data_IF_138329964882
#
_entry.id   IF_138329964882
#
_cell.length_a   1.000
_cell.length_b   1.000
_cell.length_c   1.000
_cell.angle_alpha   90.00
_cell.angle_beta   90.00
_cell.angle_gamma   90.00
#
_symmetry.space_group_name_H-M   'P 1'
#
loop_
_entity.id
_entity.type
_entity.pdbx_description
1 polymer ?
#
# COMPACT_ATOMS: atom_id res chain seq x y z
N UNK A 1 -22.01 -18.01 -27.00
CA UNK A 1 -21.88 -17.81 -25.70
C UNK A 1 -21.12 -16.53 -25.51
N UNK A 2 -21.67 -14.82 -25.31
CA UNK A 2 -21.39 -14.12 -24.57
C UNK A 2 -20.00 -13.94 -23.69
N UNK A 3 -18.78 -13.97 -23.99
CA UNK A 3 -18.16 -14.19 -22.75
C UNK A 3 -18.28 -12.54 -22.02
N UNK A 4 -19.18 -13.54 -20.91
CA UNK A 4 -19.10 -12.16 -19.97
C UNK A 4 -18.04 -10.75 -19.55
N UNK A 5 -17.95 -9.78 -19.58
CA UNK A 5 -16.65 -9.06 -19.79
C UNK A 5 -16.33 -9.30 -18.12
N UNK A 6 -14.89 -9.14 -17.43
CA UNK A 6 -14.50 -9.35 -16.80
C UNK A 6 -14.91 -7.91 -16.17
N UNK A 7 -15.02 -7.96 -14.28
CA UNK A 7 -15.08 -6.80 -13.64
C UNK A 7 -13.79 -5.56 -13.59
N UNK A 8 -13.49 -5.15 -13.16
CA UNK A 8 -12.58 -4.68 -12.41
C UNK A 8 -11.56 -5.13 -11.56
N UNK A 9 -12.29 -5.62 -10.38
CA UNK A 9 -12.63 -5.98 -9.05
C UNK A 9 -12.05 -7.95 -9.39
N UNK A 10 -12.57 -8.21 -10.46
CA UNK A 10 -12.24 -9.66 -10.58
C UNK A 10 -10.79 -9.76 -11.56
N UNK A 11 -10.57 -9.01 -12.34
CA UNK A 11 -9.61 -8.37 -12.96
C UNK A 11 -7.99 -8.68 -12.15
N UNK A 12 -8.64 -7.53 -11.33
CA UNK A 12 -7.45 -7.43 -10.10
C UNK A 12 -7.66 -8.20 -8.97
N UNK A 13 -8.29 -9.03 -8.62
CA UNK A 13 -8.25 -10.31 -7.95
C UNK A 13 -7.51 -11.64 -8.54
N UNK A 14 -7.73 -11.99 -9.61
CA UNK A 14 -7.04 -12.67 -10.45
C UNK A 14 -5.84 -11.88 -10.63
N UNK A 15 -5.23 -10.73 -10.92
CA UNK A 15 -3.63 -10.88 -11.24
C UNK A 15 -2.90 -10.87 -9.69
N UNK A 16 -3.18 -10.93 -8.70
CA UNK A 16 -3.07 -10.76 -7.45
C UNK A 16 -2.64 -12.53 -7.17
N UNK A 17 -3.70 -13.43 -7.88
CA UNK A 17 -3.33 -14.72 -8.12
C UNK A 17 -2.67 -15.19 -9.09
N UNK A 18 -2.11 -14.65 -9.76
CA UNK A 18 -1.38 -15.22 -10.90
C UNK A 18 -2.43 -15.78 -12.03
N UNK A 19 -3.65 -15.18 -12.14
CA UNK A 19 -4.39 -15.89 -12.93
C UNK A 19 -4.82 -14.78 -14.21
N UNK A 20 -5.14 -15.81 -15.20
CA UNK A 20 -5.25 -14.94 -16.70
C UNK A 20 -6.60 -13.88 -16.50
N UNK A 21 -5.53 -13.04 -16.95
CA UNK A 21 -6.68 -11.67 -17.36
C UNK A 21 -6.65 -10.79 -18.85
N UNK A 22 -8.18 -10.25 -18.70
CA UNK A 22 -8.12 -9.56 -20.04
C UNK A 22 -7.43 -8.75 -20.54
N UNK A 23 -6.96 -8.19 -19.33
CA UNK A 23 -5.37 -6.83 -19.51
C UNK A 23 -4.97 -6.71 -18.00
N UNK A 24 -3.70 -6.48 -17.92
CA UNK A 24 -3.29 -5.84 -16.78
C UNK A 24 -4.22 -4.76 -15.98
N UNK A 25 -4.63 -4.99 -14.44
CA UNK A 25 -5.26 -4.25 -14.03
C UNK A 25 -4.42 -2.66 -13.84
N UNK A 26 -5.15 -1.49 -13.42
CA UNK A 26 -4.17 -0.49 -13.25
C UNK A 26 -4.81 0.03 -12.01
N UNK A 27 -3.92 0.82 -11.34
CA UNK A 27 -3.83 1.93 -10.06
C UNK A 27 -2.99 2.59 -9.54
N UNK A 28 -2.47 3.65 -9.73
CA UNK A 28 -1.30 4.42 -9.52
C UNK A 28 -1.43 4.43 -7.50
N UNK A 29 -0.33 4.55 -6.84
CA UNK A 29 0.08 4.68 -5.68
C UNK A 29 -0.08 6.21 -5.23
N UNK A 30 -1.21 6.66 -4.75
CA UNK A 30 -0.93 7.95 -4.19
C UNK A 30 -1.95 8.58 -5.16
N UNK A 31 -2.87 7.80 -6.03
CA UNK A 31 -4.09 8.27 -6.97
C UNK A 31 -5.15 9.33 -6.62
N UNK A 32 -5.25 9.22 -5.34
CA UNK A 32 -6.24 10.14 -4.30
C UNK A 32 -5.26 11.12 -3.33
N UNK A 33 -5.03 12.77 -4.48
CA UNK A 33 -4.48 13.74 -3.60
C UNK A 33 -4.01 14.49 -4.37
N UNK A 34 -3.09 15.21 -4.27
CA UNK A 34 -2.53 16.84 -4.92
C UNK A 34 -2.74 16.90 -6.34
N UNK A 35 -2.48 15.81 -7.51
CA UNK A 35 -2.84 15.91 -8.77
C UNK A 35 -4.64 16.19 -8.63
N UNK A 36 -5.27 15.96 -8.41
CA UNK A 36 -6.96 16.35 -8.40
C UNK A 36 -7.19 17.60 -7.79
N UNK A 37 -8.31 18.39 -9.07
CA UNK A 37 -8.38 19.66 -8.91
C UNK A 37 -9.42 19.56 -7.50
N UNK A 38 -10.21 18.29 -7.67
CA UNK A 38 -11.56 18.13 -6.37
C UNK A 38 -10.66 17.94 -4.97
N UNK A 39 -9.56 17.21 -4.71
CA UNK A 39 -8.73 17.44 -3.49
C UNK A 39 -8.26 18.80 -3.32
N UNK A 40 -7.56 19.46 -3.94
CA UNK A 40 -7.09 20.53 -3.85
C UNK A 40 -8.38 21.79 -3.28
N UNK A 41 -9.73 21.32 -4.05
CA UNK A 41 -10.73 22.31 -3.07
C UNK A 41 -10.93 21.89 -2.16
N UNK A 42 -10.75 20.79 -1.60
CA UNK A 42 -11.50 19.91 -0.65
C UNK A 42 -10.15 20.57 0.74
N UNK A 43 -9.10 20.54 0.32
CA UNK A 43 -8.25 21.22 1.04
C UNK A 43 -7.94 22.95 1.07
N UNK A 44 -9.11 23.43 0.77
CA UNK A 44 -9.23 25.15 1.24
C UNK A 44 -10.18 25.20 2.53
N UNK A 45 -10.57 23.97 2.41
CA UNK A 45 -11.48 24.04 3.64
C UNK A 45 -11.04 23.10 4.96
N UNK A 46 -10.60 22.36 4.57
CA UNK A 46 -10.08 20.58 5.86
C UNK A 46 -8.73 20.69 5.35
N UNK A 47 -8.05 20.63 6.79
CA UNK A 47 -6.09 20.12 7.03
C UNK A 47 -6.48 18.36 6.39
N UNK A 48 -5.24 17.93 6.19
CA UNK A 48 -5.21 16.50 5.29
C UNK A 48 -5.65 16.07 6.97
N UNK A 49 -5.43 16.05 8.03
CA UNK A 49 -5.67 14.79 9.36
C UNK A 49 -7.44 14.72 9.38
N UNK A 50 -8.09 16.60 9.40
CA UNK A 50 -9.73 16.14 9.10
C UNK A 50 -10.15 15.38 8.14
N UNK A 51 -9.34 15.61 6.79
CA UNK A 51 -9.98 14.73 5.72
C UNK A 51 -9.59 12.95 5.61
N UNK A 52 -8.37 12.52 6.69
CA UNK A 52 -8.22 10.93 6.93
C UNK A 52 -9.16 11.01 7.77
N UNK A 53 -9.33 11.59 9.05
CA UNK A 53 -10.28 11.32 10.13
C UNK A 53 -11.53 11.40 10.01
N UNK A 54 -12.34 11.76 9.18
CA UNK A 54 -13.75 11.68 8.89
C UNK A 54 -13.78 11.09 7.77
N UNK A 55 -14.83 10.37 8.16
CA UNK A 55 -15.22 8.86 7.34
C UNK A 55 -15.49 9.44 5.53
N UNK A 56 -16.99 10.50 5.49
CA UNK A 56 -17.53 10.58 4.49
C UNK A 56 -16.42 11.52 3.79
N UNK A 57 -15.55 12.45 4.09
CA UNK A 57 -14.09 13.32 3.59
C UNK A 57 -13.45 12.12 2.63
N UNK A 58 -12.83 11.04 3.79
CA UNK A 58 -12.20 10.27 3.29
C UNK A 58 -12.72 8.97 2.36
N UNK A 59 -13.88 8.86 2.45
CA UNK A 59 -14.71 8.57 0.98
C UNK A 59 -14.79 8.51 -0.41
N UNK A 60 -14.86 10.19 -0.19
CA UNK A 60 -15.28 11.03 -1.11
C UNK A 60 -13.60 10.93 -2.13
N UNK A 61 -12.75 11.60 -1.00
CA UNK A 61 -11.43 11.70 -1.98
C UNK A 61 -10.68 10.64 -2.21
N UNK A 62 -10.94 9.48 -1.77
CA UNK A 62 -10.77 7.73 -2.22
C UNK A 62 -11.63 7.48 -3.52
N UNK A 63 -12.75 8.09 -3.67
CA UNK A 63 -13.54 7.75 -4.97
C UNK A 63 -13.21 8.83 -6.13
N UNK A 64 -12.37 9.96 -5.93
CA UNK A 64 -12.23 10.85 -6.83
C UNK A 64 -11.46 10.10 -7.76
N UNK A 65 -10.41 9.92 -8.14
CA UNK A 65 -9.44 9.33 -8.78
C UNK A 65 -10.09 8.05 -10.24
N UNK A 66 -11.20 7.28 -9.12
CA UNK A 66 -11.85 6.22 -9.64
C UNK A 66 -12.84 6.87 -10.54
N UNK A 67 -13.90 8.01 -10.30
CA UNK A 67 -14.64 8.44 -11.27
C UNK A 67 -13.98 9.10 -12.40
N UNK A 68 -12.98 9.89 -11.72
CA UNK A 68 -12.25 10.63 -13.53
C UNK A 68 -11.24 9.80 -14.26
N UNK A 69 -11.00 8.64 -13.90
CA UNK A 69 -10.24 7.95 -14.31
C UNK A 69 -10.04 6.66 -14.95
N UNK A 70 -11.35 5.58 -14.21
CA UNK A 70 -12.18 4.56 -13.85
C UNK A 70 -10.82 3.65 -13.74
N UNK A 71 -10.08 3.79 -12.90
CA UNK A 71 -9.11 3.12 -12.08
C UNK A 71 -9.89 1.25 -11.70
N UNK A 72 -9.26 0.56 -12.21
CA UNK A 72 -9.40 -0.89 -11.64
C UNK A 72 -9.27 -1.52 -10.17
N UNK A 73 -8.72 -0.40 -9.23
CA UNK A 73 -8.83 -0.37 -8.08
C UNK A 73 -8.56 0.98 -7.26
N UNK A 74 -9.25 1.21 -5.94
CA UNK A 74 -8.97 1.92 -5.45
C UNK A 74 -8.36 1.75 -3.73
N UNK A 75 -7.73 2.77 -3.60
CA UNK A 75 -6.63 2.48 -2.18
C UNK A 75 -7.17 4.03 -1.08
N UNK A 76 -7.58 3.27 -0.17
CA UNK A 76 -8.28 4.37 1.02
C UNK A 76 -7.45 5.14 1.16
N UNK A 77 -8.07 6.53 1.12
CA UNK A 77 -6.95 7.57 1.34
C UNK A 77 -7.17 7.76 2.89
N UNK A 78 -5.68 7.65 3.06
CA UNK A 78 -5.25 7.61 5.08
C UNK A 78 -3.93 7.99 5.16
N UNK A 79 -3.12 7.93 5.93
CA UNK A 79 -2.03 8.03 5.91
C UNK A 79 -1.46 6.68 6.57
N UNK A 80 0.42 6.04 6.57
CA UNK A 80 1.17 5.02 7.28
C UNK A 80 0.75 5.69 8.61
N UNK A 81 1.05 6.59 9.62
CA UNK A 81 1.40 7.31 10.77
C UNK A 81 -0.10 7.26 11.13
N UNK A 82 -1.22 7.08 11.01
CA UNK A 82 -2.62 6.58 11.64
C UNK A 82 -2.26 5.76 12.76
N UNK A 83 -0.97 4.58 12.17
CA UNK A 83 -0.79 3.99 13.69
C UNK A 83 0.01 3.90 14.55
N UNK A 84 0.75 4.52 14.67
CA UNK A 84 1.67 5.36 15.52
C UNK A 84 0.89 6.45 16.61
N UNK A 85 -0.35 7.06 15.74
CA UNK A 85 -0.89 7.89 16.49
C UNK A 85 -1.70 7.19 17.65
N UNK A 86 -2.24 5.80 17.00
CA UNK A 86 -3.55 5.29 17.67
C UNK A 86 -2.68 4.50 18.64
N UNK A 87 -1.35 4.51 18.74
CA UNK A 87 -0.80 3.87 19.22
C UNK A 87 -0.09 4.08 20.92
N UNK A 88 -0.34 6.12 20.56
CA UNK A 88 -0.07 7.06 21.35
C UNK A 88 0.73 7.91 21.01
N UNK A 89 1.58 7.63 20.00
CA UNK A 89 2.69 8.56 19.89
C UNK A 89 2.23 9.64 18.54
N UNK A 90 1.51 10.94 19.40
CA UNK A 90 0.61 11.45 17.65
C UNK A 90 1.76 12.14 17.22
N UNK A 91 1.46 12.77 15.89
CA UNK A 91 2.13 13.83 14.61
C UNK A 91 1.29 14.94 14.33
N UNK A 92 2.18 16.18 13.88
CA UNK A 92 1.04 17.42 12.82
C UNK A 92 2.12 17.06 11.96
N UNK A 93 2.11 17.93 10.83
CA UNK A 93 2.60 18.60 9.62
C UNK A 93 3.54 19.71 9.84
N UNK A 94 4.66 19.65 9.45
CA UNK A 94 5.10 21.01 9.45
C UNK A 94 4.46 21.76 8.26
N UNK A 95 5.07 23.07 8.21
CA UNK A 95 4.17 24.13 7.32
C UNK A 95 5.51 24.00 5.99
N UNK A 96 7.10 23.77 5.94
CA UNK A 96 7.65 23.65 5.16
C UNK A 96 7.69 22.39 5.03
N UNK A 97 6.62 21.16 4.76
CA UNK A 97 6.48 19.86 4.62
C UNK A 97 6.79 18.91 5.54
N UNK A 98 6.72 17.65 5.48
CA UNK A 98 6.98 16.52 6.84
C UNK A 98 5.96 16.31 7.34
N UNK A 99 6.54 15.71 8.66
CA UNK A 99 5.62 15.90 9.80
C UNK A 99 6.43 15.54 10.66
N UNK A 100 6.29 15.73 12.06
CA UNK A 100 7.11 15.84 13.19
C UNK A 100 6.09 15.08 14.78
N UNK A 101 6.51 14.11 15.17
CA UNK A 101 5.79 13.29 16.44
C UNK A 101 6.24 14.15 17.24
N UNK A 102 5.24 13.77 18.41
CA UNK A 102 5.37 14.60 19.35
C UNK A 102 6.08 14.02 20.54
N UNK A 103 6.85 12.92 20.43
CA UNK A 103 8.09 12.74 20.71
C UNK A 103 8.55 11.32 20.39
N UNK A 104 10.10 11.24 20.57
CA UNK A 104 10.86 10.63 19.78
C UNK A 104 11.50 8.95 20.34
N UNK A 105 10.87 8.12 19.78
CA UNK A 105 11.49 6.66 20.83
C UNK A 105 12.55 6.34 20.45
N UNK A 106 13.09 6.23 21.89
CA UNK A 106 14.79 5.79 21.90
C UNK A 106 14.53 5.16 22.94
N UNK A 107 14.11 4.45 23.89
CA UNK A 107 14.61 3.81 25.06
C UNK A 107 13.34 2.41 24.84
N UNK A 108 13.55 1.61 26.02
CA UNK A 108 12.29 0.84 26.39
C UNK A 108 11.31 1.52 27.16
N UNK A 109 11.84 2.84 27.91
CA UNK A 109 10.42 3.61 28.29
C UNK A 109 9.31 4.01 27.54
N UNK A 110 10.47 4.59 26.62
CA UNK A 110 9.91 5.04 24.90
C UNK A 110 8.46 4.03 24.50
N UNK A 111 9.10 2.94 24.75
CA UNK A 111 8.36 1.67 23.82
C UNK A 111 6.65 1.74 24.74
N UNK A 112 7.14 1.80 26.38
CA UNK A 112 6.10 1.16 27.10
C UNK A 112 5.12 2.16 26.90
N UNK A 113 5.07 3.54 26.57
CA UNK A 113 3.89 4.39 26.70
C UNK A 113 2.82 4.61 25.25
N UNK A 114 3.43 3.10 24.01
CA UNK A 114 3.02 2.76 23.48
C UNK A 114 1.48 1.64 23.88
N UNK A 115 0.43 1.70 23.14
CA UNK A 115 -0.52 0.64 23.49
C UNK A 115 -0.98 -0.15 22.06
N UNK A 116 -1.47 -1.21 22.13
CA UNK A 116 -1.77 -1.68 21.02
C UNK A 116 -3.16 -2.50 21.23
N UNK A 117 -3.53 -2.30 22.50
CA UNK A 117 -5.11 -2.69 22.91
C UNK A 117 -6.06 -1.83 22.34
N UNK A 118 -5.83 -0.21 21.69
CA UNK A 118 -6.84 0.20 21.80
C UNK A 118 -6.83 0.38 20.06
N UNK A 119 -5.71 0.36 19.37
CA UNK A 119 -5.65 0.53 18.19
C UNK A 119 -7.10 0.29 16.69
N UNK A 120 -7.28 -0.72 17.08
CA UNK A 120 -9.25 -0.93 16.19
C UNK A 120 -9.97 0.09 16.48
N UNK A 121 -10.14 0.27 18.07
CA UNK A 121 -11.02 1.31 18.34
C UNK A 121 -10.77 2.81 17.93
N UNK A 122 -9.62 3.16 18.54
CA UNK A 122 -9.02 4.53 17.60
C UNK A 122 -9.53 4.37 16.06
N UNK A 123 -9.08 3.43 15.16
CA UNK A 123 -8.91 3.65 13.88
C UNK A 123 -10.42 3.30 13.22
N UNK A 124 -11.27 3.17 14.82
CA UNK A 124 -12.56 2.78 13.60
C UNK A 124 -13.44 3.87 12.70
N UNK A 125 -13.12 5.15 12.74
CA UNK A 125 -12.87 5.85 11.42
C UNK A 125 -12.39 5.39 10.21
N UNK A 126 -11.55 4.77 10.35
CA UNK A 126 -10.74 4.10 9.06
C UNK A 126 -11.81 2.85 8.53
N UNK A 127 -12.58 2.07 9.82
CA UNK A 127 -13.30 0.88 9.44
C UNK A 127 -14.64 1.50 8.37
N UNK A 128 -15.24 2.41 8.85
CA UNK A 128 -16.46 2.89 9.18
C UNK A 128 -15.93 3.83 6.95
N UNK A 129 -14.58 4.27 7.20
CA UNK A 129 -14.94 4.33 5.68
C UNK A 129 -14.37 3.45 4.25
N UNK A 130 -13.78 2.18 5.13
CA UNK A 130 -13.66 1.33 4.15
C UNK A 130 -14.91 0.48 3.56
N UNK A 131 -16.17 0.36 4.63
CA UNK A 131 -17.16 -0.42 4.27
C UNK A 131 -18.44 0.54 3.95
N UNK A 132 -18.12 2.02 3.67
CA UNK A 132 -18.88 2.83 3.03
C UNK A 132 -17.66 3.02 1.71
N UNK A 133 -16.72 3.23 1.30
CA UNK A 133 -16.18 2.95 -0.28
C UNK A 133 -16.66 1.52 -0.65
N UNK A 134 -16.44 0.16 0.16
CA UNK A 134 -16.84 -0.61 -0.57
C UNK A 134 -18.35 -1.08 -0.84
N UNK A 135 -19.50 -0.25 -0.37
CA UNK A 135 -20.58 -0.15 -0.21
C UNK A 135 -20.82 0.47 -2.01
N UNK A 136 -20.39 1.83 -2.18
CA UNK A 136 -20.47 3.10 -3.22
C UNK A 136 -19.37 1.86 -4.67
N UNK A 137 -18.13 1.27 -4.32
CA UNK A 137 -17.69 0.42 -5.61
C UNK A 137 -18.53 -0.15 -5.71
N UNK A 138 -19.28 -1.45 -5.54
CA UNK A 138 -20.00 -2.49 -5.68
C UNK A 138 -19.43 -3.59 -5.79
N UNK A 139 -19.65 -4.45 -6.61
CA UNK A 139 -18.68 -5.65 -7.00
C UNK A 139 -18.04 -5.13 -8.60
N UNK A 140 -18.04 -3.86 -8.83
CA UNK A 140 -17.02 -3.62 -10.24
C UNK A 140 -15.52 -3.07 -9.84
N UNK A 141 -15.04 -2.28 -8.75
CA UNK A 141 -14.10 -1.93 -8.21
C UNK A 141 -13.40 -2.43 -7.72
N UNK A 142 -12.25 -3.11 -7.55
CA UNK A 142 -11.40 -3.71 -6.27
C UNK A 142 -10.85 -2.78 -5.44
N UNK A 143 -11.14 -2.99 -4.44
CA UNK A 143 -10.59 -2.03 -3.00
C UNK A 143 -9.18 -2.48 -2.07
N UNK A 144 -8.15 -1.43 -2.15
CA UNK A 144 -7.18 -1.93 -1.44
C UNK A 144 -7.01 -1.25 0.17
N UNK A 145 -7.02 -1.96 1.27
CA UNK A 145 -5.96 -1.70 2.28
C UNK A 145 -4.99 -1.21 2.67
N UNK A 146 -4.05 -0.77 2.88
CA UNK A 146 -3.20 -0.75 3.37
C UNK A 146 -2.04 -0.40 4.61
N UNK A 147 -0.90 -0.56 5.05
CA UNK A 147 -0.10 -0.10 6.23
C UNK A 147 1.11 0.37 5.95
N UNK A 148 1.92 0.63 6.50
CA UNK A 148 3.47 0.82 6.61
C UNK A 148 4.15 -0.53 6.98
N UNK A 149 5.38 -0.99 6.94
CA UNK A 149 6.07 -2.07 7.47
C UNK A 149 6.42 -1.26 9.02
N UNK A 150 7.05 -2.70 9.71
CA UNK A 150 7.30 -2.06 10.97
C UNK A 150 8.68 -1.26 10.83
N UNK A 151 9.50 -2.01 10.14
CA UNK A 151 10.54 -1.25 10.20
C UNK A 151 10.35 0.85 9.27
N UNK A 152 9.81 1.11 8.45
CA UNK A 152 9.06 2.37 7.77
C UNK A 152 8.17 2.90 9.00
N UNK A 153 7.36 2.08 9.37
CA UNK A 153 7.11 2.88 10.88
C UNK A 153 8.00 3.59 12.06
N UNK A 154 8.74 2.46 12.56
CA UNK A 154 9.79 2.78 13.20
C UNK A 154 10.64 3.89 12.88
N UNK A 155 11.36 3.58 12.02
CA UNK A 155 12.07 5.33 11.54
C UNK A 155 11.36 6.51 11.56
N UNK A 156 10.62 6.55 11.27
CA UNK A 156 9.30 7.94 11.59
C UNK A 156 9.58 8.11 13.27
N UNK A 157 9.23 6.91 13.44
CA UNK A 157 8.71 7.08 15.31
C UNK A 157 10.40 7.52 16.38
N UNK A 158 11.12 6.62 15.78
CA UNK A 158 12.59 6.78 16.49
C UNK A 158 13.06 7.77 15.94
N UNK A 159 13.24 8.88 14.67
CA UNK A 159 13.88 9.94 13.88
C UNK A 159 12.81 10.88 15.08
N UNK A 160 11.42 11.01 14.69
CA UNK A 160 10.39 11.84 15.75
C UNK A 160 10.29 12.92 14.61
N UNK A 161 10.27 12.24 13.41
CA UNK A 161 10.25 13.46 12.44
C UNK A 161 10.30 13.04 11.18
N UNK A 162 9.98 13.50 9.69
CA UNK A 162 10.52 13.09 8.10
C UNK A 162 11.93 13.61 7.78
N UNK A 163 13.22 12.36 8.36
CA UNK A 163 14.29 13.29 8.02
C UNK A 163 14.81 12.59 6.43
N UNK A 164 15.81 13.60 5.82
CA UNK A 164 16.31 13.00 4.65
C UNK A 164 17.04 11.59 4.74
N UNK A 165 17.68 10.94 6.01
CA UNK A 165 18.30 9.92 6.41
C UNK A 165 17.56 9.92 7.74
N UNK A 166 18.19 7.99 8.09
CA UNK A 166 17.31 7.74 9.06
C UNK A 166 18.72 7.35 10.24
N UNK A 167 19.52 7.92 10.23
CA UNK A 167 20.63 7.72 10.67
C UNK A 167 20.31 7.28 12.46
N UNK A 168 19.61 8.03 13.21
CA UNK A 168 18.90 7.35 14.69
C UNK A 168 18.49 5.76 14.57
N UNK A 169 17.49 5.72 13.40
CA UNK A 169 16.76 4.25 13.46
C UNK A 169 17.68 3.55 12.98
N UNK A 170 18.61 3.59 12.00
CA UNK A 170 19.86 2.40 11.76
C UNK A 170 20.61 2.54 13.11
N UNK A 171 20.91 3.64 13.55
CA UNK A 171 21.55 3.39 14.63
C UNK A 171 21.02 2.36 16.15
N UNK A 172 19.98 2.52 16.33
CA UNK A 172 19.35 2.03 17.09
C UNK A 172 19.20 0.30 17.14
N UNK A 173 18.82 0.08 15.46
CA UNK A 173 18.77 -1.18 15.18
C UNK A 173 20.37 -1.65 15.34
N UNK A 174 21.28 -0.82 15.21
CA UNK A 174 22.62 -1.75 15.27
C UNK A 174 23.95 -2.06 16.53
N UNK A 175 22.65 -0.98 17.10
CA UNK A 175 23.90 -0.57 18.61
C UNK A 175 22.93 -1.17 19.73
N UNK A 176 21.84 -0.93 19.49
CA UNK A 176 20.78 -1.96 20.43
C UNK A 176 19.57 -2.39 19.78
N UNK A 177 19.71 -3.45 19.31
CA UNK A 177 18.31 -4.23 18.75
C UNK A 177 17.47 -5.12 19.64
N UNK A 178 18.06 -5.00 20.92
CA UNK A 178 17.08 -5.45 21.52
C UNK A 178 15.64 -4.25 21.58
N UNK A 179 16.26 -3.10 21.89
CA UNK A 179 15.07 -2.32 21.60
C UNK A 179 14.55 -2.13 20.38
N UNK A 180 14.80 -1.83 19.46
CA UNK A 180 14.39 -2.05 17.99
C UNK A 180 13.05 -3.42 17.95
N UNK A 181 13.87 -4.23 18.41
CA UNK A 181 12.98 -5.42 18.18
C UNK A 181 11.72 -5.30 18.91
N UNK A 182 11.76 -5.07 20.24
CA UNK A 182 10.77 -4.69 21.14
C UNK A 182 9.48 -3.69 20.78
N UNK A 183 10.64 -2.71 19.77
CA UNK A 183 9.17 -1.44 19.09
C UNK A 183 8.79 -2.52 17.53
N UNK A 184 9.45 -2.81 17.10
CA UNK A 184 8.78 -3.76 15.63
C UNK A 184 7.72 -4.80 16.32
N UNK A 185 7.92 -5.60 17.19
CA UNK A 185 6.84 -6.47 17.85
C UNK A 185 5.92 -5.58 17.92
N UNK A 186 5.40 -4.65 18.96
CA UNK A 186 4.26 -3.77 19.14
C UNK A 186 3.80 -3.66 17.76
N UNK A 187 4.67 -2.91 16.70
CA UNK A 187 4.32 -2.50 15.40
C UNK A 187 3.62 -3.41 14.67
N UNK A 188 4.47 -4.42 14.62
CA UNK A 188 3.88 -6.18 13.99
C UNK A 188 2.27 -6.30 14.60
N UNK A 189 2.44 -6.15 15.80
CA UNK A 189 0.78 -6.45 16.52
C UNK A 189 0.07 -5.60 16.02
N UNK A 190 0.28 -4.24 16.20
CA UNK A 190 -0.33 -3.18 15.74
C UNK A 190 -1.24 -3.46 14.10
N UNK A 191 -0.33 -3.62 13.53
CA UNK A 191 -0.41 -3.70 12.08
C UNK A 191 -1.14 -4.43 11.46
N UNK A 192 -0.84 -6.21 12.56
CA UNK A 192 -1.66 -6.86 12.14
C UNK A 192 -3.06 -6.71 12.70
N UNK A 193 -3.23 -6.50 13.43
CA UNK A 193 -5.25 -5.82 14.23
C UNK A 193 -5.33 -5.17 13.12
N UNK A 194 -4.67 -4.22 12.53
CA UNK A 194 -4.86 -3.12 11.99
C UNK A 194 -5.64 -3.80 10.34
N UNK A 195 -4.69 -4.77 9.77
CA UNK A 195 -5.13 -4.49 8.40
C UNK A 195 -6.25 -5.87 8.40
N UNK A 196 -5.93 -7.04 9.81
CA UNK A 196 -7.38 -7.84 9.88
C UNK A 196 -8.49 -6.67 9.67
N UNK A 197 -8.64 -5.42 10.57
CA UNK A 197 -9.66 -4.83 10.50
C UNK A 197 -10.16 -4.16 9.15
N UNK A 198 -9.41 -3.98 8.31
CA UNK A 198 -9.32 -4.03 7.26
C UNK A 198 -10.10 -4.57 6.26
N UNK A 199 -9.45 -5.87 5.97
CA UNK A 199 -9.95 -7.40 5.61
C UNK A 199 -12.01 -7.13 6.19
N UNK A 200 -11.89 -7.37 7.39
CA UNK A 200 -13.19 -7.32 7.74
C UNK A 200 -14.32 -6.19 7.18
N UNK A 201 -13.19 -4.79 6.99
CA UNK A 201 -14.57 -3.95 6.52
C UNK A 201 -14.81 -4.20 5.07
N UNK A 202 -13.92 -5.48 4.33
CA UNK A 202 -14.26 -6.04 2.88
C UNK A 202 -13.19 -5.26 1.69
N UNK A 203 -12.34 -5.07 2.17
CA UNK A 203 -11.00 -4.87 0.97
C UNK A 203 -10.72 -6.13 0.28
N UNK A 204 -10.11 -6.32 -0.53
CA UNK A 204 -9.91 -7.01 -1.79
C UNK A 204 -8.35 -7.77 -1.70
N UNK A 205 -7.72 -6.71 -1.50
CA UNK A 205 -6.20 -6.79 -0.95
C UNK A 205 -5.66 -5.86 -0.60
N UNK A 206 -4.61 -5.97 0.61
CA UNK A 206 -4.03 -5.28 1.34
C UNK A 206 -2.31 -5.02 0.94
N UNK A 207 -2.00 -3.88 1.10
CA UNK A 207 -0.37 -3.60 0.36
C UNK A 207 0.15 -3.11 1.52
N UNK A 208 1.53 -3.76 2.25
CA UNK A 208 2.26 -3.14 3.48
C UNK A 208 3.78 -2.16 2.55
N UNK A 209 3.63 -0.63 3.08
CA UNK A 209 4.35 -0.11 2.63
C UNK A 209 5.63 -0.19 3.28
N UNK A 210 7.31 -0.47 2.86
CA UNK A 210 7.76 -0.22 2.67
C UNK A 210 9.03 0.64 2.21
N UNK A 211 8.87 1.83 2.80
CA UNK A 211 9.14 2.84 1.77
C UNK A 211 11.00 3.23 2.30
N UNK A 212 11.16 2.80 3.10
CA UNK A 212 12.57 3.17 4.10
C UNK A 212 13.43 1.83 4.22
N UNK A 213 12.99 0.56 3.20
CA UNK A 213 14.11 -0.20 2.98
C UNK A 213 14.81 -0.21 2.64
N UNK A 214 15.35 0.37 1.44
CA UNK A 214 16.07 0.65 0.51
C UNK A 214 17.51 1.48 1.67
N UNK A 215 17.17 1.82 2.46
CA UNK A 215 18.00 2.39 3.48
C UNK A 215 19.09 1.30 4.29
N UNK A 216 18.30 0.08 4.18
CA UNK A 216 19.09 -1.10 5.12
C UNK A 216 20.18 -1.60 4.06
N UNK A 217 21.48 -1.78 4.78
CA UNK A 217 22.50 -2.60 3.85
C UNK A 217 22.14 -4.14 3.77
N UNK A 218 22.11 -4.65 2.47
CA UNK A 218 21.72 -5.73 1.50
C UNK A 218 21.40 -7.33 3.22
N UNK A 219 22.66 -7.21 4.07
CA UNK A 219 22.56 -8.34 5.06
C UNK A 219 21.80 -7.58 6.17
N UNK A 220 20.88 -6.65 6.38
CA UNK A 220 20.14 -5.93 7.42
C UNK A 220 18.75 -6.13 7.53
N UNK A 221 17.96 -5.89 6.05
CA UNK A 221 17.01 -5.93 5.21
C UNK A 221 16.30 -6.87 6.20
N UNK A 222 16.45 -8.25 6.21
CA UNK A 222 16.37 -9.57 6.53
C UNK A 222 15.39 -9.44 8.22
N UNK A 223 16.06 -8.97 9.09
CA UNK A 223 16.14 -8.81 10.67
C UNK A 223 15.79 -7.42 10.97
N UNK A 224 15.53 -6.00 10.31
CA UNK A 224 15.25 -4.90 9.97
C UNK A 224 13.84 -5.15 9.58
N UNK A 225 13.31 -5.50 8.68
CA UNK A 225 12.10 -5.65 8.22
C UNK A 225 11.61 -6.49 7.52
N UNK A 226 12.23 -7.40 6.74
CA UNK A 226 11.14 -8.80 6.01
C UNK A 226 11.13 -9.58 7.03
N UNK A 227 11.56 -10.06 7.85
CA UNK A 227 11.04 -10.90 8.97
C UNK A 227 9.33 -10.39 9.66
N UNK A 228 9.60 -9.00 9.97
CA UNK A 228 8.20 -8.54 10.21
C UNK A 228 6.93 -8.31 8.97
N UNK A 229 7.41 -8.27 7.94
CA UNK A 229 6.83 -8.21 7.02
C UNK A 229 5.70 -9.56 6.86
N UNK A 230 6.92 -10.80 6.72
CA UNK A 230 6.55 -12.33 6.77
C UNK A 230 5.63 -12.54 7.92
N UNK A 231 5.72 -12.29 9.28
CA UNK A 231 4.51 -12.47 10.57
C UNK A 231 3.46 -11.86 10.48
N UNK A 232 3.41 -10.71 9.81
CA UNK A 232 2.20 -9.97 9.44
C UNK A 232 1.72 -10.26 7.77
N UNK A 233 1.90 -11.11 6.89
CA UNK A 233 1.49 -11.59 5.89
C UNK A 233 0.75 -12.84 6.32
N UNK A 234 1.47 -13.55 7.07
CA UNK A 234 1.12 -15.24 7.60
C UNK A 234 -0.25 -15.12 8.73
N UNK A 235 -0.41 -13.93 9.53
CA UNK A 235 -0.99 -13.99 10.38
C UNK A 235 -2.37 -13.34 9.74
N UNK A 236 -2.45 -12.43 8.22
CA UNK A 236 -3.90 -12.15 7.64
C UNK A 236 -4.22 -12.75 6.93
N UNK A 237 -2.99 -14.15 6.11
CA UNK A 237 -3.58 -15.48 5.54
C UNK A 237 -4.42 -16.45 6.34
N UNK A 238 -4.10 -16.32 7.54
CA UNK A 238 -4.65 -17.21 8.11
C UNK A 238 -6.35 -16.88 8.05
N UNK A 239 -7.06 -18.17 8.21
CA UNK A 239 -8.47 -18.27 8.31
C UNK A 239 -9.00 -17.23 10.21
N UNK A 240 -9.55 -16.11 10.04
CA UNK A 240 -9.99 -15.27 11.17
C UNK A 240 -11.12 -16.44 11.91
N UNK A 241 -10.00 -16.44 12.92
CA UNK A 241 -11.06 -18.02 14.03
C UNK A 241 -11.24 -17.01 14.79
N UNK A 242 -12.99 -16.77 14.62
CA UNK A 242 -13.50 -16.07 15.72
C UNK A 242 -15.06 -15.53 15.27
N UNK A 243 -15.61 -15.53 14.04
CA UNK A 243 -16.87 -14.97 13.97
C UNK A 243 -18.04 -15.73 14.13
N UNK A 244 -17.78 -16.48 15.77
CA UNK A 244 -19.64 -16.97 15.69
C UNK A 244 -20.46 -15.70 15.66
N UNK A 245 -20.77 -15.67 14.44
CA UNK A 245 -22.11 -14.79 14.11
C UNK A 245 -23.00 -16.10 13.15
N UNK A 246 -24.32 -16.33 14.02
CA UNK A 246 -25.04 -17.00 13.27
C UNK A 246 -25.80 -16.82 11.99
N UNK A 247 -26.32 -17.12 11.15
CA UNK A 247 -27.36 -17.25 9.98
C UNK A 247 -26.74 -18.58 9.09
N UNK A 248 -27.26 -18.97 8.42
CA UNK A 248 -26.80 -19.83 7.14
C UNK A 248 -26.39 -19.13 5.62
N UNK A 249 -25.79 -18.28 6.07
CA UNK A 249 -25.50 -17.18 4.19
C UNK A 249 -24.43 -18.34 3.95
N UNK A 250 -23.78 -18.90 2.42
CA UNK A 250 -22.96 -19.85 1.88
C UNK A 250 -21.60 -18.98 2.18
N UNK A 251 -20.81 -19.39 2.87
CA UNK A 251 -19.75 -18.90 3.14
C UNK A 251 -19.24 -19.38 1.58
N UNK A 252 -18.80 -17.97 0.62
CA UNK A 252 -18.36 -18.38 -0.85
C UNK A 252 -17.11 -19.33 -0.31
N UNK A 253 -16.38 -19.97 -0.81
CA UNK A 253 -15.10 -20.60 -1.22
C UNK A 253 -13.93 -19.80 -1.24
N UNK A 254 -14.39 -18.48 -1.74
CA UNK A 254 -13.32 -17.44 -1.88
C UNK A 254 -12.70 -16.42 -0.39
N UNK A 255 -13.62 -17.07 0.40
CA UNK A 255 -13.34 -16.32 2.24
C UNK A 255 -12.32 -17.43 3.24
N UNK A 256 -11.96 -18.51 2.48
CA UNK A 256 -10.76 -19.11 3.36
C UNK A 256 -9.75 -18.92 2.74
N UNK A 257 -9.30 -18.46 1.63
CA UNK A 257 -8.39 -17.85 1.68
C UNK A 257 -8.08 -16.19 2.22
N UNK A 258 -7.08 -15.74 2.98
CA UNK A 258 -7.31 -14.50 3.32
C UNK A 258 -7.07 -13.14 2.33
N UNK A 259 -6.98 -11.98 2.58
CA UNK A 259 -6.89 -11.28 1.56
C UNK A 259 -5.57 -11.22 0.50
N UNK A 260 -5.25 -11.17 -0.52
CA UNK A 260 -4.11 -11.17 -1.13
C UNK A 260 -3.23 -10.09 -0.40
N UNK A 261 -2.02 -10.56 -0.20
CA UNK A 261 -0.93 -9.51 0.05
C UNK A 261 -0.02 -8.56 -1.03
N UNK A 262 0.18 -7.28 -0.94
CA UNK A 262 1.27 -7.10 -1.84
C UNK A 262 2.47 -6.24 -1.14
N UNK A 263 3.43 -6.39 -1.29
CA UNK A 263 4.58 -6.41 -0.57
C UNK A 263 5.20 -5.01 -1.57
N UNK A 264 5.17 -3.66 -1.18
CA UNK A 264 6.53 -2.69 -1.43
C UNK A 264 7.36 -2.17 -1.02
N UNK A 265 8.73 -2.76 -1.56
CA UNK A 265 10.20 -1.89 -0.98
C UNK A 265 10.95 -0.59 -1.89
N UNK A 266 11.22 0.49 -1.47
CA UNK A 266 11.36 0.94 -2.14
C UNK A 266 12.98 0.83 -2.12
N UNK A 267 13.71 0.48 -2.98
CA UNK A 267 15.44 1.05 -3.31
C UNK A 267 15.88 -0.80 -2.52
N UNK A 268 14.86 -1.26 -2.35
CA UNK A 268 15.33 -3.07 -2.01
C UNK A 268 16.09 -4.34 -3.28
N UNK A 269 16.84 -3.24 -4.32
CA UNK A 269 16.79 -4.54 -5.55
C UNK A 269 17.65 -5.78 -5.77
N UNK A 270 18.67 -5.51 -4.34
CA UNK A 270 19.24 -6.76 -4.13
C UNK A 270 18.95 -7.89 -2.94
N UNK A 271 17.82 -7.40 -2.16
CA UNK A 271 17.10 -8.28 -1.83
C UNK A 271 16.00 -9.24 -2.05
N UNK A 272 15.96 -9.27 -2.92
CA UNK A 272 14.97 -10.38 -3.78
C UNK A 272 14.84 -11.66 -3.19
N UNK A 273 15.65 -12.83 -2.40
CA UNK A 273 15.19 -13.67 -2.01
C UNK A 273 14.35 -13.09 -0.73
N UNK A 274 14.68 -11.79 0.06
CA UNK A 274 13.99 -11.41 1.44
C UNK A 274 12.75 -10.96 0.99
N UNK A 275 11.93 -10.72 -0.07
CA UNK A 275 11.50 -9.87 -0.68
C UNK A 275 10.60 -11.00 -0.65
N UNK A 276 10.87 -12.20 -1.58
CA UNK A 276 10.36 -13.43 -1.70
C UNK A 276 9.97 -14.95 -0.37
N UNK A 277 10.75 -14.01 0.52
CA UNK A 277 11.03 -14.51 1.59
C UNK A 277 9.51 -14.17 2.64
N UNK A 278 9.11 -12.94 2.54
CA UNK A 278 8.06 -12.40 3.07
C UNK A 278 6.57 -13.12 2.98
N UNK A 279 6.31 -14.09 1.65
CA UNK A 279 5.28 -14.89 1.26
C UNK A 279 4.23 -14.05 0.55
N UNK A 280 4.75 -12.14 0.46
CA UNK A 280 3.54 -12.01 0.09
C UNK A 280 2.56 -12.39 -1.94
N UNK A 281 1.59 -12.61 -1.96
CA UNK A 281 1.09 -12.54 -3.50
C UNK A 281 1.64 -11.92 -4.51
N UNK A 282 2.30 -10.51 -4.10
CA UNK A 282 2.32 -9.76 -5.32
C UNK A 282 3.42 -8.85 -4.68
N UNK A 283 5.06 -9.05 -5.34
CA UNK A 283 5.91 -7.62 -5.17
C UNK A 283 5.84 -6.34 -6.06
N UNK A 284 5.55 -5.25 -5.36
CA UNK A 284 5.53 -3.89 -5.94
C UNK A 284 7.31 -3.68 -6.25
N UNK A 285 7.52 -3.31 -7.61
CA UNK A 285 9.28 -3.47 -8.25
C UNK A 285 8.86 -1.54 -8.26
N UNK A 286 9.97 -1.05 -8.07
CA UNK A 286 10.06 0.53 -8.19
C UNK A 286 10.62 0.59 -9.42
N UNK A 287 10.93 2.25 -10.10
CA UNK A 287 11.10 2.02 -11.69
C UNK A 287 12.72 2.53 -11.66
N UNK A 288 13.57 1.90 -10.38
CA UNK A 288 15.25 1.51 -10.89
C UNK A 288 15.08 -0.02 -11.71
N UNK A 289 14.33 -0.91 -11.16
CA UNK A 289 14.20 -2.12 -11.80
C UNK A 289 13.54 -2.85 -12.97
N UNK A 290 13.83 -2.90 -14.27
CA UNK A 290 13.33 -3.75 -14.92
C UNK A 290 11.99 -4.34 -15.06
N UNK A 291 11.10 -4.29 -15.11
CA UNK A 291 9.99 -5.64 -14.66
C UNK A 291 10.66 -6.95 -15.14
N UNK A 292 11.14 -6.93 -16.37
CA UNK A 292 11.49 -8.29 -17.19
C UNK A 292 12.58 -8.44 -16.68
N UNK A 293 13.86 -8.26 -15.66
CA UNK A 293 14.74 -8.50 -14.63
C UNK A 293 14.28 -8.90 -13.92
N UNK A 294 13.38 -8.02 -13.20
CA UNK A 294 12.78 -8.81 -12.02
C UNK A 294 11.95 -10.21 -11.96
N UNK A 295 11.43 -10.32 -13.15
CA UNK A 295 10.91 -11.63 -13.14
C UNK A 295 11.40 -12.49 -13.66
N UNK A 296 12.80 -12.47 -13.82
CA UNK A 296 14.19 -13.49 -14.13
C UNK A 296 14.11 -14.52 -12.67
N UNK A 297 14.13 -13.35 -11.07
CA UNK A 297 14.62 -13.48 -10.20
C UNK A 297 13.44 -14.41 -9.36
N UNK A 298 11.95 -13.42 -9.25
CA UNK A 298 10.83 -13.87 -8.75
C UNK A 298 10.29 -15.12 -9.64
N UNK A 299 9.91 -15.80 -8.63
CA UNK A 299 8.71 -17.12 -9.42
C UNK A 299 7.64 -16.51 -9.94
N UNK A 300 7.17 -17.20 -10.85
CA UNK A 300 6.51 -16.88 -11.81
C UNK A 300 4.83 -17.01 -10.65
N UNK A 301 5.05 -17.87 -9.66
CA UNK A 301 3.86 -17.58 -8.87
C UNK A 301 3.62 -16.49 -7.86
N UNK A 302 4.79 -16.10 -7.81
CA UNK A 302 4.48 -14.54 -7.28
C UNK A 302 4.03 -13.10 -8.42
N UNK A 303 2.99 -12.27 -8.49
CA UNK A 303 2.57 -11.59 -9.08
C UNK A 303 3.71 -10.48 -9.53
N UNK A 304 3.95 -9.68 -9.96
CA UNK A 304 4.88 -8.40 -9.90
C UNK A 304 3.66 -7.20 -10.63
N UNK A 305 3.86 -5.86 -9.66
CA UNK A 305 3.20 -4.56 -9.45
C UNK A 305 4.03 -3.97 -9.91
N UNK A 306 3.56 -2.87 -10.82
CA UNK A 306 4.61 -1.63 -10.70
C UNK A 306 4.86 -1.64 -12.65
N UNK A 307 5.75 -0.68 -13.17
CA UNK A 307 6.96 0.13 -12.37
C UNK A 307 6.76 1.46 -13.15
N UNK A 308 6.58 1.78 -13.62
CA UNK A 308 6.48 3.28 -14.73
C UNK A 308 7.58 4.64 -14.01
N UNK A 309 8.37 4.76 -14.19
CA UNK A 309 8.98 6.16 -13.10
C UNK A 309 7.96 6.69 -13.35
N UNK A 310 7.76 7.51 -11.67
CA UNK A 310 6.82 8.61 -11.27
C UNK A 310 6.71 10.31 -12.14
N UNK A 311 8.13 10.17 -12.46
CA UNK A 311 8.53 11.76 -12.92
C UNK A 311 8.14 11.87 -14.35
N UNK A 312 7.83 10.67 -15.25
CA UNK A 312 7.03 11.14 -16.61
C UNK A 312 6.24 11.44 -16.47
N UNK A 313 4.97 10.88 -14.96
CA UNK A 313 3.55 11.32 -15.40
C UNK A 313 3.88 13.40 -14.96
N UNK A 314 4.70 14.10 -14.54
CA UNK A 314 5.19 15.73 -14.14
C UNK A 314 5.62 15.77 -15.54
N UNK A 315 7.04 15.53 -15.80
CA UNK A 315 7.47 16.31 -16.81
C UNK A 315 7.15 15.70 -18.31
N UNK A 316 7.14 14.57 -18.39
CA UNK A 316 6.60 13.79 -19.87
C UNK A 316 5.76 14.83 -20.63
N UNK A 317 5.52 14.71 -22.25
CA UNK A 317 4.61 14.58 -22.89
C UNK A 317 3.61 13.59 -22.58
N UNK A 318 1.70 13.85 -23.23
CA UNK A 318 1.41 12.19 -23.20
C UNK A 318 1.76 11.18 -24.25
N UNK A 319 2.26 11.64 -24.88
CA UNK A 319 2.76 10.60 -25.90
C UNK A 319 3.75 9.96 -25.64
N UNK A 320 4.77 10.29 -24.59
CA UNK A 320 5.97 9.98 -24.22
C UNK A 320 5.36 8.86 -22.99
N UNK A 321 4.52 9.50 -22.29
CA UNK A 321 4.00 8.40 -21.24
C UNK A 321 3.36 7.58 -21.36
N UNK A 322 2.31 7.30 -22.82
CA UNK A 322 1.38 5.67 -23.57
C UNK A 322 2.72 5.67 -23.86
N UNK A 323 4.11 6.17 -24.81
CA UNK A 323 5.08 5.18 -25.44
C UNK A 323 5.47 4.13 -23.95
N UNK A 324 6.20 4.67 -23.09
CA UNK A 324 7.18 4.23 -22.05
C UNK A 324 5.72 3.26 -20.74
N UNK A 325 4.68 3.65 -21.04
CA UNK A 325 3.84 2.69 -20.48
C UNK A 325 3.28 1.26 -21.33
N UNK A 326 3.33 1.47 -22.74
CA UNK A 326 3.51 0.21 -23.74
C UNK A 326 5.18 -0.50 -23.51
N UNK A 327 5.76 0.13 -23.36
CA UNK A 327 7.45 -0.69 -22.91
C UNK A 327 7.07 -1.62 -21.79
N UNK A 328 6.44 -1.04 -20.33
CA UNK A 328 6.42 -1.58 -19.53
C UNK A 328 5.44 -2.84 -19.35
N UNK A 329 4.30 -2.64 -19.98
CA UNK A 329 2.86 -3.56 -20.57
C UNK A 329 4.12 -5.06 -21.46
N UNK A 330 4.52 -4.11 -22.62
CA UNK A 330 5.37 -5.32 -23.19
C UNK A 330 6.41 -5.91 -22.58
N UNK A 331 7.43 -5.71 -21.68
CA UNK A 331 8.06 -6.29 -20.63
C UNK A 331 6.93 -8.11 -20.05
N UNK A 332 6.07 -7.21 -19.79
CA UNK A 332 5.25 -8.32 -18.91
C UNK A 332 4.20 -9.03 -19.94
N UNK A 333 3.99 -9.35 -21.34
CA UNK A 333 3.28 -9.73 -22.53
C UNK A 333 3.60 -11.23 -22.17
N UNK A 334 2.34 -11.96 -22.01
CA UNK A 334 2.14 -13.53 -21.92
C UNK A 334 2.71 -13.62 -20.49
N UNK A 335 2.57 -13.24 -19.89
CA UNK A 335 2.75 -13.71 -18.15
C UNK A 335 1.22 -13.00 -17.31
N UNK A 336 1.59 -13.78 -16.32
CA UNK A 336 0.16 -13.75 -15.31
C UNK A 336 0.49 -12.99 -14.30
N UNK A 337 0.00 -12.18 -13.64
CA UNK A 337 0.36 -11.26 -12.78
C UNK A 337 0.89 -10.18 -12.93
N UNK A 338 0.63 -9.13 -13.52
CA UNK A 338 0.70 -8.28 -13.38
C UNK A 338 -0.05 -6.62 -13.63
N UNK A 339 0.27 -6.35 -12.52
CA UNK A 339 -0.84 -5.05 -12.23
C UNK A 339 -0.06 -4.03 -12.32
N UNK A 340 -0.61 -3.15 -12.60
CA UNK A 340 0.15 -1.50 -14.01
C UNK A 340 -0.07 -0.61 -12.54
N UNK A 341 1.36 -0.65 -12.55
CA UNK A 341 1.55 0.83 -11.28
C UNK A 341 2.87 1.77 -11.87
N UNK A 342 2.86 3.00 -11.02
CA UNK A 342 4.14 3.73 -10.88
C UNK A 342 4.79 3.14 -10.25
N UNK A 343 6.51 3.02 -10.37
CA UNK A 343 7.52 2.46 -9.73
C UNK A 343 7.44 3.17 -8.03
N UNK A 344 6.69 4.44 -7.57
CA UNK A 344 6.24 5.05 -6.55
C UNK A 344 4.90 5.79 -6.30
N UNK A 345 4.44 6.61 -5.74
CA UNK A 345 3.16 7.54 -6.05
C UNK A 345 3.26 8.39 -6.78
N UNK A 346 2.46 9.10 -7.45
CA UNK A 346 2.45 10.37 -7.79
C UNK A 346 2.74 11.41 -7.48
N UNK A 347 3.55 12.50 -8.02
CA UNK A 347 4.33 13.82 -7.38
C UNK A 347 3.07 14.66 -7.06
N UNK A 348 3.28 15.98 -6.54
CA UNK A 348 2.69 16.62 -6.65
C UNK A 348 2.09 17.44 -7.89
N UNK A 349 3.58 17.30 -9.08
CA UNK A 349 3.33 18.27 -10.19
C UNK A 349 2.99 16.91 -11.13
N UNK A 350 2.07 16.20 -11.15
CA UNK A 350 1.63 15.03 -12.06
C UNK A 350 0.65 15.84 -12.32
N UNK A 351 0.53 15.42 -13.93
CA UNK A 351 -0.18 16.25 -15.16
C UNK A 351 -1.61 15.29 -15.10
N UNK A 352 -2.84 15.55 -15.04
CA UNK A 352 -3.74 14.29 -15.60
C UNK A 352 -4.42 14.18 -16.82
N UNK A 353 -3.82 14.69 -17.75
CA UNK A 353 -3.34 14.47 -19.05
C UNK A 353 -2.72 12.91 -18.95
N UNK A 354 -1.28 13.19 -18.44
CA UNK A 354 -0.16 12.04 -18.52
C UNK A 354 -0.73 11.10 -17.75
N UNK A 355 -1.59 11.30 -16.84
CA UNK A 355 -2.81 10.19 -15.94
C UNK A 355 -3.66 9.62 -17.04
N UNK A 356 -4.31 10.51 -17.84
CA UNK A 356 -5.20 9.68 -18.47
C UNK A 356 -4.38 9.27 -19.79
N UNK A 357 -3.36 9.43 -20.19
CA UNK A 357 -2.52 8.86 -21.33
C UNK A 357 -1.83 7.47 -21.00
N UNK A 358 -1.83 7.61 -19.63
CA UNK A 358 -1.61 6.03 -19.20
C UNK A 358 -2.41 5.03 -19.18
N UNK A 359 -3.51 5.71 -18.56
CA UNK A 359 -4.60 5.16 -18.11
C UNK A 359 -5.19 4.30 -19.59
N UNK A 360 -5.36 5.06 -20.64
CA UNK A 360 -5.95 5.11 -21.66
C UNK A 360 -5.23 3.38 -22.16
N UNK A 361 -3.60 3.67 -22.37
CA UNK A 361 -2.86 2.76 -22.67
C UNK A 361 -2.83 1.47 -22.26
N UNK A 362 -3.28 1.46 -20.80
CA UNK A 362 -3.20 0.03 -20.03
C UNK A 362 -4.44 -0.36 -20.87
N UNK A 363 -5.92 0.39 -20.54
CA UNK A 363 -7.05 -0.04 -20.90
C UNK A 363 -6.98 -0.50 -22.39
N UNK A 364 -6.50 -0.18 -23.24
CA UNK A 364 -6.30 -0.47 -24.50
C UNK A 364 -5.47 -1.70 -24.82
N UNK A 365 -4.16 -2.04 -24.23
CA UNK A 365 -3.57 -3.11 -24.44
C UNK A 365 -4.09 -4.40 -24.67
N UNK A 366 -4.11 -4.92 -25.77
CA UNK A 366 -4.15 -6.53 -26.32
C UNK A 366 -2.88 -7.42 -26.09
#
# INVERSE_FOLDING_TARGET
>A
MTKTKMTSRQRFANACRCQPVDRPPVWLMRQAGRALPEYRKLKETYTFVQLVQNPELAVEVTLQPVRRFGFDAAILFSDILVIPEAMGQTYRFRETGGVVMDFAVHTKADIEKLSVEQVCERLNYVDKALRQVRKELGDETALIGFSGSPWTLATFMMEGASVPKYGRALALFREDPKTYFALAEKLTAAVIAYLQMQIAAGVDAVQIFDSHGGHLAAGEFQEASGRWMHEIIAAIGAPISGSARGGPERVRADQEIGAPSIVFSLGTHGNWPDLIATGANVIGIDWQTSLAEARKLIPEAIGLQGNLAPSLISDATPDVVALETRAVLEAMRGRAGHIFNLGHGLTPGAKLENITALVETVKNFK
#
